data_IF_900471423186
#
_entry.id   IF_900471423186
#
_cell.length_a   1.000
_cell.length_b   1.000
_cell.length_c   1.000
_cell.angle_alpha   90.00
_cell.angle_beta   90.00
_cell.angle_gamma   90.00
#
_symmetry.space_group_name_H-M   'P 1'
#
loop_
_entity.id
_entity.type
_entity.pdbx_description
1 polymer ?
#
# COMPACT_ATOMS: atom_id res chain seq x y z
N UNK A 1 3.91 22.37 22.99
CA UNK A 1 4.47 21.07 22.16
C UNK A 1 4.81 21.80 21.05
N UNK A 2 5.78 20.65 20.28
CA UNK A 2 6.49 20.34 19.02
C UNK A 2 5.28 21.15 18.01
N UNK A 3 5.81 21.17 17.08
CA UNK A 3 5.09 21.71 15.46
C UNK A 3 5.20 19.89 15.18
N UNK A 4 3.72 19.44 14.34
CA UNK A 4 3.71 18.06 13.54
C UNK A 4 4.30 18.84 12.31
N UNK A 5 4.80 17.75 11.41
CA UNK A 5 4.66 17.45 9.90
C UNK A 5 3.59 16.95 9.39
N UNK A 6 3.49 16.17 8.16
CA UNK A 6 3.21 14.93 7.80
C UNK A 6 2.94 15.63 5.92
N UNK A 7 3.49 14.11 5.45
CA UNK A 7 3.43 14.04 4.18
C UNK A 7 2.87 13.07 3.59
N UNK A 8 2.51 12.62 2.53
CA UNK A 8 1.88 11.40 2.00
C UNK A 8 2.16 11.22 0.45
N UNK A 9 1.87 10.05 -0.39
CA UNK A 9 2.66 10.23 -2.05
C UNK A 9 1.75 9.03 -2.20
N UNK A 10 0.96 9.12 -3.42
CA UNK A 10 0.46 7.54 -4.41
C UNK A 10 1.30 6.99 -5.10
N UNK A 11 2.22 7.56 -5.15
CA UNK A 11 3.31 7.39 -6.30
C UNK A 11 4.09 7.91 -6.96
N UNK A 12 4.96 7.74 -8.02
CA UNK A 12 5.66 8.94 -8.65
C UNK A 12 5.40 8.19 -10.48
N UNK A 13 5.98 8.64 -11.29
CA UNK A 13 5.57 8.66 -12.60
C UNK A 13 4.35 8.70 -13.43
N UNK A 14 3.88 9.52 -12.77
CA UNK A 14 2.72 9.51 -13.61
C UNK A 14 2.61 10.22 -14.96
N UNK A 15 1.46 9.71 -15.81
CA UNK A 15 1.86 10.44 -17.37
C UNK A 15 1.14 11.34 -17.33
N UNK A 16 2.29 12.06 -18.33
CA UNK A 16 2.07 13.67 -18.81
C UNK A 16 0.33 14.08 -18.72
N UNK A 17 0.26 13.31 -19.74
CA UNK A 17 -1.36 13.23 -20.32
C UNK A 17 -2.45 12.65 -19.58
N UNK A 18 -1.92 12.11 -18.25
CA UNK A 18 -3.14 11.77 -17.20
C UNK A 18 -4.58 13.08 -17.31
N UNK A 19 -5.83 11.92 -17.31
CA UNK A 19 -7.24 12.80 -17.80
C UNK A 19 -7.05 13.70 -16.77
N UNK A 20 -8.28 14.60 -16.60
CA UNK A 20 -8.28 15.60 -15.24
C UNK A 20 -8.99 14.94 -14.21
N UNK A 21 -10.33 14.60 -14.81
CA UNK A 21 -11.03 13.78 -13.85
C UNK A 21 -10.00 12.86 -13.12
N UNK A 22 -8.97 11.83 -13.40
CA UNK A 22 -8.46 10.99 -12.87
C UNK A 22 -7.77 11.77 -12.21
N UNK A 23 -7.03 13.19 -12.34
CA UNK A 23 -6.41 13.77 -11.43
C UNK A 23 -6.84 14.18 -10.60
N UNK A 24 -8.40 14.80 -10.86
CA UNK A 24 -9.02 15.56 -9.27
C UNK A 24 -9.40 14.35 -8.50
N UNK A 25 -9.98 12.84 -8.94
CA UNK A 25 -10.11 11.77 -8.39
C UNK A 25 -8.25 11.40 -7.67
N UNK A 26 -7.18 11.53 -7.61
CA UNK A 26 -6.08 11.33 -7.25
C UNK A 26 -6.35 12.47 -6.33
N UNK A 27 -5.97 13.54 -6.77
CA UNK A 27 -6.45 14.75 -5.16
C UNK A 27 -7.05 14.91 -4.25
N UNK A 28 -8.21 14.26 -4.63
CA UNK A 28 -9.50 13.85 -3.41
C UNK A 28 -8.85 12.74 -2.95
N UNK A 29 -8.53 11.37 -2.75
CA UNK A 29 -8.39 10.56 -1.98
C UNK A 29 -7.33 10.77 -1.16
N UNK A 30 -6.31 11.83 -1.74
CA UNK A 30 -5.08 11.80 -1.31
C UNK A 30 -5.10 12.67 0.02
N UNK A 31 -6.34 14.27 -0.35
CA UNK A 31 -6.84 14.93 0.51
C UNK A 31 -7.53 14.01 1.67
N UNK A 32 -8.45 13.14 1.38
CA UNK A 32 -9.10 12.41 2.43
C UNK A 32 -8.36 11.63 3.08
N UNK A 33 -6.86 11.02 2.44
CA UNK A 33 -6.07 10.07 3.65
C UNK A 33 -5.42 11.38 4.23
N UNK A 34 -4.75 12.56 3.88
CA UNK A 34 -4.06 13.57 4.48
C UNK A 34 -4.85 14.15 5.72
N UNK A 35 -6.27 14.33 5.89
CA UNK A 35 -7.07 14.74 6.34
C UNK A 35 -6.85 13.31 7.57
N UNK A 36 -7.04 12.37 7.66
CA UNK A 36 -7.12 11.02 8.40
C UNK A 36 -5.90 11.33 9.19
N UNK A 37 -4.81 11.45 8.35
CA UNK A 37 -3.57 11.78 9.31
C UNK A 37 -3.53 12.82 10.39
N UNK A 38 -4.06 14.28 9.96
CA UNK A 38 -4.01 15.35 9.88
C UNK A 38 -4.73 15.24 11.62
N UNK A 39 -5.92 14.85 11.80
CA UNK A 39 -6.84 14.14 12.51
C UNK A 39 -6.68 13.49 13.50
N UNK A 40 -6.23 12.99 13.38
CA UNK A 40 -4.85 11.67 14.17
C UNK A 40 -4.08 12.87 15.15
N UNK A 41 -3.18 13.36 14.73
CA UNK A 41 -2.18 14.53 14.57
C UNK A 41 -2.90 15.30 16.03
N UNK A 42 -3.83 15.64 15.72
CA UNK A 42 -5.05 16.88 16.62
C UNK A 42 -4.94 15.79 17.71
N UNK A 43 -5.45 14.45 17.16
CA UNK A 43 -5.79 13.92 18.75
C UNK A 43 -4.43 13.56 19.42
N UNK A 44 -3.51 14.17 19.15
CA UNK A 44 -2.23 13.70 19.84
C UNK A 44 -1.37 11.86 19.79
N UNK A 45 -2.29 11.56 18.82
CA UNK A 45 -1.90 10.13 18.25
C UNK A 45 -0.26 10.01 17.87
N UNK A 46 0.38 9.03 18.13
CA UNK A 46 1.99 8.90 17.87
C UNK A 46 2.02 8.80 16.05
N UNK A 47 3.26 9.33 15.98
CA UNK A 47 3.45 9.33 14.54
C UNK A 47 3.58 8.00 13.88
N UNK A 48 4.23 6.70 14.83
CA UNK A 48 3.73 5.33 14.13
C UNK A 48 2.70 5.01 13.79
N UNK A 49 1.48 5.16 14.71
CA UNK A 49 -0.14 4.85 14.58
C UNK A 49 -0.41 6.04 13.16
N UNK A 50 -0.33 7.34 13.53
CA UNK A 50 -0.48 8.03 11.96
C UNK A 50 0.08 7.54 10.63
N UNK A 51 0.89 7.17 10.35
CA UNK A 51 1.41 7.01 9.48
C UNK A 51 0.54 5.70 8.61
N UNK A 52 0.47 4.81 9.77
CA UNK A 52 -0.27 3.22 10.03
C UNK A 52 -1.85 3.47 9.58
N UNK A 53 -2.21 4.19 9.85
CA UNK A 53 -3.64 4.65 9.59
C UNK A 53 -3.63 5.33 8.29
N UNK A 54 -3.44 5.98 7.98
CA UNK A 54 -2.92 7.01 6.70
C UNK A 54 -2.68 5.68 5.28
N UNK A 55 -1.76 5.21 5.54
CA UNK A 55 -1.31 3.90 4.79
C UNK A 55 -2.32 3.10 4.26
N UNK A 56 -3.16 2.23 5.80
CA UNK A 56 -4.06 1.77 5.70
C UNK A 56 -5.44 2.29 4.59
N UNK A 57 -5.17 3.66 4.97
CA UNK A 57 -6.56 4.47 3.86
C UNK A 57 -6.45 3.85 2.76
N UNK A 58 -4.99 4.70 2.19
CA UNK A 58 -4.16 4.40 0.60
C UNK A 58 -4.15 2.94 -0.07
N UNK A 59 -4.14 1.86 0.76
CA UNK A 59 -4.06 0.63 0.58
C UNK A 59 -5.67 0.10 -0.33
N UNK A 60 -6.42 0.43 0.83
CA UNK A 60 -8.06 0.41 0.85
C UNK A 60 -8.40 0.87 -0.48
N UNK A 61 -7.90 2.37 -1.02
CA UNK A 61 -8.56 2.79 -2.21
C UNK A 61 -7.61 2.77 -3.59
N UNK A 62 -8.82 2.22 -4.08
CA UNK A 62 -8.01 1.61 -6.00
C UNK A 62 -7.57 2.03 -6.31
N UNK A 63 -7.63 3.38 -6.31
CA UNK A 63 -7.01 4.53 -6.52
C UNK A 63 -5.26 4.44 -7.15
N UNK A 64 -4.46 4.00 -6.18
CA UNK A 64 -3.47 3.55 -6.37
C UNK A 64 -2.75 2.66 -6.12
N UNK A 65 -1.63 2.29 -6.26
CA UNK A 65 -0.79 0.46 -6.71
C UNK A 65 -0.34 0.11 -5.14
N UNK A 66 -1.36 -0.10 -4.63
CA UNK A 66 -0.72 -0.63 -2.75
C UNK A 66 -2.62 -1.25 -2.38
N UNK A 67 -2.57 -2.04 -1.72
CA UNK A 67 -3.62 -2.97 -1.42
C UNK A 67 -4.87 -3.28 -2.38
N UNK A 68 -5.66 -2.98 -2.43
CA UNK A 68 -6.74 -3.33 -3.48
C UNK A 68 -6.24 -1.75 -4.13
N UNK A 69 -5.92 -2.47 -5.56
CA UNK A 69 -5.84 -1.80 -7.35
C UNK A 69 -4.06 -1.53 -6.85
N UNK A 70 -3.62 -2.90 -6.46
CA UNK A 70 -2.64 -3.47 -6.74
C UNK A 70 -2.12 -4.31 -8.38
N UNK A 71 -0.90 -3.68 -9.06
CA UNK A 71 -0.24 -3.92 -10.08
C UNK A 71 -0.37 -5.26 -9.87
N UNK A 72 -0.76 -5.89 -11.12
CA UNK A 72 -0.85 -7.42 -11.48
C UNK A 72 0.39 -7.84 -11.65
N UNK A 73 1.26 -9.36 -11.08
CA UNK A 73 2.55 -9.97 -11.83
C UNK A 73 1.68 -10.18 -13.19
N UNK A 74 3.08 -10.55 -13.56
CA UNK A 74 2.80 -11.53 -15.18
C UNK A 74 1.93 -12.70 -15.19
N UNK A 75 1.44 -13.34 -14.10
CA UNK A 75 0.40 -14.19 -13.77
C UNK A 75 -0.75 -13.86 -13.92
N UNK A 76 -1.38 -12.08 -13.75
CA UNK A 76 -2.37 -12.21 -13.25
C UNK A 76 -2.82 -11.80 -12.18
N UNK A 77 -2.06 -12.52 -10.95
CA UNK A 77 -2.44 -11.97 -9.33
C UNK A 77 -1.84 -11.05 -8.87
N UNK A 78 -2.08 -10.62 -7.84
CA UNK A 78 -1.63 -9.34 -6.96
C UNK A 78 -0.72 -10.33 -6.11
N UNK A 79 0.71 -9.81 -5.62
CA UNK A 79 1.45 -9.99 -4.82
C UNK A 79 2.30 -8.53 -4.48
N UNK A 80 1.97 -8.51 -3.11
CA UNK A 80 2.02 -7.32 -1.78
C UNK A 80 3.31 -7.28 -1.04
N UNK A 81 3.54 -6.29 -1.16
CA UNK A 81 4.67 -5.80 0.01
C UNK A 81 5.03 -4.23 1.01
N UNK A 82 4.67 -4.54 2.39
CA UNK A 82 4.85 -2.94 3.06
C UNK A 82 6.19 -3.34 3.83
N UNK A 83 6.06 -1.93 4.39
CA UNK A 83 7.26 -1.66 5.53
C UNK A 83 6.70 -0.51 6.60
N UNK A 84 7.17 -0.90 7.78
CA UNK A 84 6.95 0.18 8.80
C UNK A 84 8.36 0.13 9.52
N UNK A 85 8.60 1.66 10.14
CA UNK A 85 9.83 1.72 11.09
C UNK A 85 8.89 2.81 12.09
N UNK A 86 9.49 2.49 13.63
CA UNK A 86 9.06 3.61 14.34
C UNK A 86 10.83 4.55 14.49
N UNK A 87 10.88 5.56 14.81
CA UNK A 87 11.68 6.29 14.32
C UNK A 87 12.99 6.63 15.67
N UNK A 88 12.17 6.63 17.00
CA UNK A 88 12.31 6.22 18.37
C UNK A 88 13.17 5.40 19.13
N UNK A 89 12.85 4.58 18.72
CA UNK A 89 13.40 2.65 19.15
C UNK A 89 14.52 2.23 17.55
N UNK A 90 14.03 2.74 16.75
CA UNK A 90 14.38 1.96 15.52
C UNK A 90 13.99 0.73 15.50
N UNK A 91 12.59 0.59 15.62
CA UNK A 91 12.17 -0.81 15.54
C UNK A 91 11.58 -0.80 14.10
N UNK A 92 11.36 -1.60 13.10
CA UNK A 92 11.26 -2.06 11.69
C UNK A 92 10.44 -3.54 11.82
N UNK A 93 9.51 -3.11 10.85
CA UNK A 93 8.42 -4.40 10.49
C UNK A 93 8.44 -4.51 8.83
N UNK A 94 8.72 -5.44 8.13
CA UNK A 94 7.96 -5.98 6.84
C UNK A 94 7.87 -7.26 6.28
N UNK A 95 7.03 -7.26 5.13
CA UNK A 95 6.32 -8.25 4.50
C UNK A 95 6.18 -8.20 2.67
N UNK A 96 6.55 -9.05 2.30
CA UNK A 96 6.33 -9.25 1.10
C UNK A 96 5.30 -10.30 0.68
N UNK A 97 5.48 -10.64 -0.74
CA UNK A 97 4.91 -11.85 -1.55
C UNK A 97 3.55 -12.18 -1.07
N UNK A 98 2.49 -11.18 -0.06
CA UNK A 98 1.43 -11.18 0.72
C UNK A 98 0.22 -11.07 -0.35
N UNK A 99 -0.39 -12.19 -0.43
CA UNK A 99 -1.98 -12.54 -1.66
C UNK A 99 -3.13 -12.64 -0.78
N UNK A 100 -3.36 -12.30 0.07
CA UNK A 100 -4.77 -12.30 1.06
C UNK A 100 -4.48 -11.32 1.83
N UNK A 101 -3.69 -10.98 2.09
CA UNK A 101 -3.49 -9.43 3.47
C UNK A 101 -4.38 -8.61 3.11
N UNK A 102 -5.30 -8.02 3.36
CA UNK A 102 -6.04 -6.51 3.33
C UNK A 102 -4.97 -5.62 3.25
N UNK A 103 -4.55 -5.43 4.65
CA UNK A 103 -3.48 -4.11 4.64
C UNK A 103 -1.94 -4.96 4.84
N UNK A 104 -1.24 -4.53 3.76
CA UNK A 104 -0.07 -4.61 4.27
C UNK A 104 0.93 -4.48 5.26
N UNK A 105 0.49 -2.89 4.94
CA UNK A 105 1.01 -1.78 6.42
C UNK A 105 1.13 -2.27 8.04
N UNK A 106 -0.45 -2.78 7.92
CA UNK A 106 -0.55 -3.92 9.28
C UNK A 106 0.18 -5.12 9.58
N UNK A 107 -0.03 -5.65 9.12
CA UNK A 107 0.80 -6.84 8.64
C UNK A 107 2.69 -6.61 9.24
N UNK A 108 3.07 -5.77 8.56
CA UNK A 108 4.28 -4.80 8.64
C UNK A 108 4.76 -4.20 10.16
N UNK A 109 3.53 -3.83 11.01
CA UNK A 109 3.43 -3.22 12.24
C UNK A 109 3.33 -4.63 13.21
N UNK A 110 2.44 -5.61 13.15
CA UNK A 110 2.48 -6.31 13.59
C UNK A 110 4.03 -7.30 13.48
N UNK A 111 4.62 -7.27 12.58
CA UNK A 111 6.05 -8.22 12.16
C UNK A 111 6.96 -7.27 13.14
N UNK A 112 6.72 -5.87 13.33
CA UNK A 112 7.14 -5.21 14.51
C UNK A 112 7.34 -5.42 15.58
N UNK A 113 6.05 -5.27 15.84
CA UNK A 113 5.82 -5.41 17.66
C UNK A 113 5.71 -6.67 17.81
N UNK A 114 5.16 -8.03 17.42
CA UNK A 114 4.83 -9.35 18.31
C UNK A 114 5.72 -10.26 17.18
N UNK A 115 6.75 -10.12 16.37
CA UNK A 115 7.65 -11.15 15.92
C UNK A 115 9.15 -10.88 16.62
N UNK A 116 9.96 -11.69 16.56
CA UNK A 116 10.87 -11.45 16.55
C UNK A 116 12.07 -11.13 15.67
N UNK A 117 11.51 -11.05 14.61
CA UNK A 117 12.22 -10.99 12.84
C UNK A 117 11.85 -9.52 12.32
N UNK A 118 12.37 -8.80 11.93
CA UNK A 118 12.15 -7.37 11.23
C UNK A 118 11.37 -7.65 9.88
N UNK A 119 11.56 -8.71 9.33
CA UNK A 119 10.95 -9.16 7.60
C UNK A 119 10.69 -10.30 8.00
N UNK A 120 9.12 -10.65 7.42
CA UNK A 120 8.76 -12.26 6.92
C UNK A 120 8.13 -11.63 5.48
N UNK A 121 8.24 -13.28 4.70
CA UNK A 121 7.68 -13.06 3.57
C UNK A 121 6.99 -14.18 2.98
N UNK A 122 6.15 -14.43 1.68
CA UNK A 122 5.25 -15.89 1.78
C UNK A 122 4.52 -15.86 2.22
N UNK A 123 4.78 -17.32 2.07
CA UNK A 123 4.00 -18.04 2.91
C UNK A 123 3.96 -18.18 4.59
N UNK A 124 5.00 -17.88 4.97
CA UNK A 124 5.69 -17.58 6.27
C UNK A 124 4.99 -16.40 6.47
N UNK A 125 4.77 -15.50 5.92
CA UNK A 125 4.07 -13.66 6.33
C UNK A 125 2.56 -14.36 6.24
N UNK A 126 2.28 -15.03 5.52
CA UNK A 126 0.71 -15.50 5.31
C UNK A 126 0.43 -16.56 6.63
N UNK A 127 1.21 -17.10 7.11
CA UNK A 127 1.03 -18.33 8.19
C UNK A 127 0.83 -16.93 9.20
N UNK A 128 1.93 -15.93 9.46
CA UNK A 128 1.96 -15.11 10.52
C UNK A 128 0.81 -14.42 10.42
N UNK A 129 0.13 -14.01 9.48
CA UNK A 129 -1.15 -13.21 9.33
C UNK A 129 -2.37 -14.02 9.59
N UNK A 130 -2.55 -15.35 9.59
CA UNK A 130 -3.71 -15.92 9.88
C UNK A 130 -3.42 -16.15 11.74
N UNK A 131 -2.51 -16.46 12.24
CA UNK A 131 -2.26 -16.28 13.52
C UNK A 131 -2.64 -14.93 14.45
N UNK A 132 -2.34 -13.45 13.63
CA UNK A 132 -2.93 -12.34 14.16
C UNK A 132 -3.88 -12.03 13.89
N UNK A 133 -4.46 -12.22 13.08
CA UNK A 133 -5.88 -11.70 12.61
C UNK A 133 -7.29 -12.45 12.30
N UNK A 134 -8.80 -12.12 12.86
CA UNK A 134 -9.01 -13.23 12.21
C UNK A 134 -10.11 -13.25 11.31
N UNK A 135 -10.08 -12.35 10.62
CA UNK A 135 -10.92 -11.79 8.96
C UNK A 135 -9.74 -11.69 8.09
N UNK A 136 -10.33 -12.76 6.78
CA UNK A 136 -9.87 -12.48 5.61
C UNK A 136 -11.23 -11.77 4.64
N UNK A 137 -11.17 -10.79 3.98
CA UNK A 137 -12.28 -10.13 3.25
C UNK A 137 -12.17 -10.65 2.03
N UNK A 138 -13.62 -11.00 1.63
CA UNK A 138 -13.49 -11.80 0.22
C UNK A 138 -13.35 -11.11 -0.89
N UNK A 139 -13.60 -9.66 -0.46
CA UNK A 139 -13.22 -8.31 -2.01
C UNK A 139 -12.24 -9.15 -2.90
N UNK A 140 -12.16 -8.96 -4.20
CA UNK A 140 -11.04 -9.05 -4.38
C UNK A 140 -10.09 -7.85 -4.56
N UNK A 141 -8.51 -8.63 -4.51
CA UNK A 141 -7.41 -7.19 -4.25
C UNK A 141 -7.66 -6.59 -5.79
N UNK A 142 -7.40 -7.67 -6.60
CA UNK A 142 -6.99 -7.11 -8.11
C UNK A 142 -8.37 -6.07 -8.56
N UNK A 143 -8.39 -4.93 -9.48
CA UNK A 143 -9.77 -4.51 -9.87
C UNK A 143 -9.75 -4.47 -11.96
N UNK A 144 -10.73 -4.35 -12.20
CA UNK A 144 -10.67 -4.58 -13.80
C UNK A 144 -9.64 -3.38 -14.44
N UNK A 145 -9.44 -2.44 -13.74
CA UNK A 145 -8.22 -1.30 -14.54
C UNK A 145 -7.15 -1.99 -14.46
N UNK A 146 -6.50 -2.87 -13.59
CA UNK A 146 -5.24 -3.49 -13.30
C UNK A 146 -5.51 -4.83 -14.26
N UNK A 147 -6.55 -5.41 -14.77
CA UNK A 147 -6.41 -6.36 -15.32
C UNK A 147 -6.70 -5.47 -17.02
N UNK A 148 -6.99 -4.57 -17.20
CA UNK A 148 -6.88 -3.43 -18.83
C UNK A 148 -5.15 -3.19 -18.62
N UNK A 149 -4.58 -2.96 -17.59
CA UNK A 149 -3.42 -2.72 -17.87
C UNK A 149 -2.35 -3.59 -18.18
N UNK A 150 -2.97 -4.59 -17.29
CA UNK A 150 -1.60 -6.14 -17.44
C UNK A 150 -2.25 -6.34 -18.89
N UNK A 151 -3.47 -6.58 -19.66
CA UNK A 151 -3.26 -6.72 -20.86
C UNK A 151 -2.97 -6.05 -22.52
N UNK A 152 -2.51 -4.53 -21.80
CA UNK A 152 -2.07 -3.60 -22.36
C UNK A 152 -0.23 -3.92 -22.77
N UNK A 153 0.16 -4.35 -21.68
CA UNK A 153 1.21 -5.14 -21.49
C UNK A 153 1.66 -5.97 -22.39
N UNK A 154 0.54 -6.96 -22.21
CA UNK A 154 1.19 -8.50 -23.24
C UNK A 154 0.51 -7.94 -24.74
N UNK A 155 -0.41 -7.01 -25.08
CA UNK A 155 -0.25 -6.71 -26.49
C UNK A 155 0.75 -6.32 -27.11
N UNK A 156 1.64 -5.24 -25.98
CA UNK A 156 2.89 -4.25 -26.79
C UNK A 156 3.80 -5.18 -26.56
N UNK A 157 4.47 -6.52 -26.08
CA UNK A 157 5.95 -6.79 -25.45
C UNK A 157 6.20 -7.80 -27.40
N UNK A 158 5.78 -7.25 -28.47
CA UNK A 158 6.22 -7.17 -29.55
C UNK A 158 7.33 -5.46 -29.44
N UNK A 159 8.05 -5.56 -28.71
CA UNK A 159 9.29 -4.34 -29.25
C UNK A 159 9.17 -3.12 -28.72
N UNK A 160 8.64 -2.95 -27.15
CA UNK A 160 8.34 -1.34 -27.03
C UNK A 160 9.16 -1.46 -25.57
N UNK A 161 9.57 -0.34 -25.16
CA UNK A 161 10.10 -0.16 -23.65
C UNK A 161 9.39 -0.12 -22.48
N UNK A 162 9.91 -1.37 -21.22
CA UNK A 162 9.14 -1.18 -19.83
C UNK A 162 8.77 0.10 -20.14
N UNK A 163 7.11 0.22 -19.63
CA UNK A 163 6.51 1.36 -18.86
C UNK A 163 7.27 1.29 -17.15
N UNK A 164 8.09 1.92 -16.51
CA UNK A 164 8.04 2.50 -15.32
C UNK A 164 7.00 1.50 -14.20
N UNK A 165 7.37 0.26 -13.40
CA UNK A 165 6.65 0.28 -12.41
C UNK A 165 6.57 1.52 -11.34
N UNK A 166 5.15 2.12 -11.05
CA UNK A 166 5.01 2.94 -9.89
C UNK A 166 5.81 1.38 -8.83
N UNK A 167 6.65 1.91 -8.51
CA UNK A 167 6.71 1.30 -7.06
C UNK A 167 6.63 1.90 -5.88
N UNK A 168 5.67 1.80 -5.06
CA UNK A 168 5.67 2.55 -4.23
C UNK A 168 6.06 2.00 -2.87
#
# INVERSE_FOLDING_TARGET
MGKWAIAIHGGAGVDPNLPEQRQEEAKRVLSRCLQIGVDALNLNKTALDVVELVVRELESDPMFNSGRGSALTARGTVEMEASIMDGCGRRCGAVSGLTTVKNPVSLARLVMDRSPHSYLAFDGAEEFAREQVEQRDKDPLATDSELIVLSGFHSTSVGGRWAPLVMG
#
